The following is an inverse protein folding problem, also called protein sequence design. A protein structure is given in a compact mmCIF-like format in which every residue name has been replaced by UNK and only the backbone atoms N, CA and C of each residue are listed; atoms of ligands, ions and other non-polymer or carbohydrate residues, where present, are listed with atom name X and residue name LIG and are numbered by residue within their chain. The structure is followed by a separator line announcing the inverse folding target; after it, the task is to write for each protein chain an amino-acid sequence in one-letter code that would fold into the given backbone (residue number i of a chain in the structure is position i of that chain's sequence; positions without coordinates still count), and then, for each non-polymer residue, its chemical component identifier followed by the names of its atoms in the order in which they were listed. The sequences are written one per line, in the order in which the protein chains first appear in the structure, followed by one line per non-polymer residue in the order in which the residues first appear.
data_IF_431381164842
#
_entry.id   IF_431381164842
#
_cell.length_a   1.000
_cell.length_b   1.000
_cell.length_c   1.000
_cell.angle_alpha   90.00
_cell.angle_beta   90.00
_cell.angle_gamma   90.00
#
_symmetry.space_group_name_H-M   'P 1'
#
loop_
_entity.id
_entity.type
_entity.pdbx_description
1 polymer ?
#
# COMPACT_ATOMS: atom_id res chain seq x y z
N UNK A 1 2.62 -11.07 6.21
CA UNK A 1 2.29 -10.53 6.79
C UNK A 1 3.67 -8.72 7.30
N UNK A 2 4.97 -9.22 7.20
CA UNK A 2 5.45 -8.39 7.97
C UNK A 2 6.08 -7.80 6.35
N UNK A 3 5.92 -8.65 5.19
CA UNK A 3 6.28 -7.98 3.72
C UNK A 3 5.47 -6.98 3.56
N UNK A 4 3.64 -7.31 4.16
CA UNK A 4 2.97 -6.62 3.18
C UNK A 4 2.80 -5.43 4.18
N UNK A 5 3.59 -4.91 5.63
CA UNK A 5 3.62 -3.95 6.58
C UNK A 5 4.75 -2.75 5.37
N UNK A 6 5.77 -3.86 5.43
CA UNK A 6 6.99 -3.24 4.89
C UNK A 6 6.57 -2.26 3.48
N UNK A 7 5.90 -3.28 2.73
CA UNK A 7 5.70 -2.54 0.81
C UNK A 7 4.66 -1.71 0.82
N UNK A 8 3.84 -1.76 2.24
CA UNK A 8 3.05 -0.92 2.77
C UNK A 8 3.40 0.98 3.09
N UNK A 9 3.90 0.33 3.99
CA UNK A 9 4.91 1.47 4.75
C UNK A 9 5.65 2.70 3.79
N UNK A 10 6.49 1.54 2.73
CA UNK A 10 7.42 2.26 1.39
C UNK A 10 6.37 3.00 0.51
N UNK A 11 4.70 2.12 0.05
CA UNK A 11 4.08 3.07 -0.61
C UNK A 11 3.73 4.50 0.29
N UNK A 12 3.03 4.34 1.53
CA UNK A 12 2.66 5.30 1.97
C UNK A 12 4.03 6.77 2.25
N UNK A 13 4.83 6.24 2.49
CA UNK A 13 5.95 7.14 2.87
C UNK A 13 6.46 7.98 1.51
N UNK A 14 6.33 6.89 0.24
CA UNK A 14 6.72 7.84 -1.07
C UNK A 14 5.69 8.60 -1.14
N UNK A 15 4.66 7.96 -1.83
CA UNK A 15 3.49 9.10 -1.51
C UNK A 15 3.29 10.12 -1.06
N UNK A 16 3.45 10.12 0.27
CA UNK A 16 3.44 11.10 1.57
C UNK A 16 4.60 12.03 1.37
N UNK A 17 6.11 11.87 0.55
CA UNK A 17 7.36 12.57 0.57
C UNK A 17 6.81 13.14 -0.58
N UNK A 18 5.96 12.29 -1.86
CA UNK A 18 5.75 13.18 -3.18
C UNK A 18 4.49 14.16 -2.89
N UNK A 19 3.72 14.28 -1.76
CA UNK A 19 2.45 15.18 -2.09
C UNK A 19 3.19 16.15 -1.21
N UNK A 20 3.70 16.13 -0.16
CA UNK A 20 4.40 16.88 0.73
C UNK A 20 5.13 18.22 0.35
N UNK A 21 6.05 17.61 -0.63
CA UNK A 21 7.86 18.18 -0.96
C UNK A 21 8.09 18.30 -2.61
N UNK A 22 7.10 17.47 -3.60
CA UNK A 22 7.35 18.20 -4.40
C UNK A 22 5.80 18.69 -5.46
N UNK A 23 5.91 19.90 -5.28
CA UNK A 23 5.34 20.61 -6.62
C UNK A 23 4.18 20.67 -7.40
N UNK A 24 4.92 19.98 -8.29
CA UNK A 24 4.42 19.37 -9.32
C UNK A 24 3.58 17.93 -9.07
N UNK A 25 3.92 17.16 -8.35
CA UNK A 25 3.07 15.80 -8.07
C UNK A 25 1.95 16.07 -7.02
N UNK A 26 1.04 15.40 -7.65
CA UNK A 26 -0.53 15.43 -7.13
C UNK A 26 -1.23 14.21 -6.92
N UNK A 27 -2.36 13.65 -6.01
CA UNK A 27 -2.61 12.58 -6.47
C UNK A 27 -3.88 12.02 -7.09
N UNK A 28 -3.08 10.87 -8.12
CA UNK A 28 -3.92 11.21 -9.32
C UNK A 28 -5.31 10.13 -8.97
N UNK A 29 -5.35 9.29 -7.76
CA UNK A 29 -6.37 8.74 -7.29
C UNK A 29 -7.59 9.03 -7.18
N UNK A 30 -8.64 9.62 -8.33
CA UNK A 30 -10.39 9.89 -7.62
C UNK A 30 -10.90 9.60 -6.16
N UNK A 31 -10.59 8.51 -5.73
CA UNK A 31 -11.03 7.71 -4.46
C UNK A 31 -9.84 8.58 -3.27
N UNK A 32 -8.78 8.82 -3.56
CA UNK A 32 -7.95 9.07 -2.50
C UNK A 32 -7.78 10.69 -2.41
N UNK A 33 -7.67 11.55 -3.30
CA UNK A 33 -7.67 12.68 -3.63
C UNK A 33 -8.52 13.55 -2.01
N UNK A 34 -10.08 13.11 -2.76
CA UNK A 34 -10.65 14.01 -1.14
C UNK A 34 -10.80 13.82 -0.20
N UNK A 35 -10.30 12.44 0.42
CA UNK A 35 -9.87 12.32 1.75
C UNK A 35 -8.71 12.73 1.83
N UNK A 36 -7.62 12.97 1.25
CA UNK A 36 -6.39 13.67 1.39
C UNK A 36 -6.31 15.18 1.50
N UNK A 37 -7.70 15.70 0.43
CA UNK A 37 -7.90 17.14 0.86
C UNK A 37 -8.92 17.24 2.20
N UNK A 38 -9.95 16.46 2.44
CA UNK A 38 -10.81 16.76 4.03
C UNK A 38 -9.67 16.57 5.04
N UNK A 39 -8.87 15.19 4.87
CA UNK A 39 -8.09 15.12 6.53
C UNK A 39 -6.65 15.80 6.08
N UNK A 40 -6.25 16.24 5.37
CA UNK A 40 -4.31 16.03 5.20
C UNK A 40 -4.22 14.76 4.80
N UNK A 41 -2.81 15.19 3.84
CA UNK A 41 -1.93 13.96 3.67
C UNK A 41 -1.49 13.20 4.29
N UNK A 42 -1.09 13.10 5.80
CA UNK A 42 -0.74 12.76 6.97
C UNK A 42 -1.80 12.06 7.55
N UNK A 43 -2.58 11.99 7.69
CA UNK A 43 -3.49 11.53 8.45
C UNK A 43 -4.40 10.78 7.15
N UNK A 44 -4.90 11.17 6.29
CA UNK A 44 -5.16 10.57 5.04
C UNK A 44 -4.66 9.42 4.79
N UNK A 45 -3.17 9.21 5.07
CA UNK A 45 -2.50 8.66 4.90
C UNK A 45 -1.88 7.51 5.64
N UNK A 46 -2.06 7.75 7.11
CA UNK A 46 -2.39 6.89 8.18
C UNK A 46 -3.69 6.30 8.34
N UNK A 47 -4.60 6.85 8.27
CA UNK A 47 -5.78 5.98 8.05
C UNK A 47 -6.77 4.89 6.97
N UNK A 48 -5.96 5.40 5.73
CA UNK A 48 -5.78 4.71 4.43
C UNK A 48 -5.23 3.53 4.60
N UNK A 49 -4.13 3.89 4.76
CA UNK A 49 -2.73 2.58 4.95
C UNK A 49 -3.63 1.74 6.19
N UNK A 50 -4.24 2.09 7.09
CA UNK A 50 -4.87 1.36 7.81
C UNK A 50 -5.72 0.31 7.60
N UNK A 51 -6.36 1.24 7.58
CA UNK A 51 -7.97 0.71 6.66
C UNK A 51 -7.54 -0.81 5.39
N UNK A 52 -6.50 -0.29 4.96
CA UNK A 52 -5.95 -0.97 3.44
C UNK A 52 -5.78 -2.89 4.44
N UNK A 53 -4.20 -2.64 5.35
CA UNK A 53 -4.33 -3.31 5.70
C UNK A 53 -4.94 -4.43 6.85
N UNK A 54 -5.79 -3.62 7.71
CA UNK A 54 -7.06 -4.73 8.19
C UNK A 54 -7.81 -5.32 7.15
N UNK A 55 -8.19 -4.55 6.04
CA UNK A 55 -9.14 -5.24 5.09
C UNK A 55 -8.17 -6.41 4.37
N UNK A 56 -7.02 -6.32 4.17
CA UNK A 56 -6.37 -7.76 3.75
C UNK A 56 -6.63 -8.49 4.32
N UNK A 57 -5.50 -8.53 5.55
CA UNK A 57 -5.91 -9.15 6.81
C UNK A 57 -7.33 -9.42 7.13
N UNK A 58 -8.11 -9.09 7.05
CA UNK A 58 -9.48 -9.57 7.35
C UNK A 58 -9.85 -10.92 6.42
N UNK A 59 -9.76 -10.29 4.83
CA UNK A 59 -9.92 -11.01 3.95
C UNK A 59 -9.16 -12.55 3.92
N UNK A 60 -7.83 -11.94 3.67
CA UNK A 60 -6.70 -13.43 3.59
C UNK A 60 -7.02 -14.10 4.97
N UNK A 61 -7.03 -14.02 6.35
CA UNK A 61 -7.44 -14.75 7.52
C UNK A 61 -8.76 -15.57 7.29
N UNK A 62 -9.71 -14.64 7.20
CA UNK A 62 -11.44 -15.16 6.82
C UNK A 62 -11.21 -16.53 5.45
N UNK A 63 -10.50 -16.46 4.67
CA UNK A 63 -10.44 -17.02 3.50
C UNK A 63 -9.46 -18.51 3.88
N UNK A 64 -8.53 -18.03 4.67
CA UNK A 64 -7.66 -18.96 5.13
C UNK A 64 -8.71 -20.42 6.07
N UNK A 65 -9.36 -19.59 6.80
CA UNK A 65 -9.79 -20.47 7.73
C UNK A 65 -11.45 -21.34 7.62
N UNK A 66 -11.75 -20.32 6.25
CA UNK A 66 -12.73 -20.90 5.47
C UNK A 66 -12.49 -22.34 4.38
N UNK A 67 -10.65 -21.99 3.76
CA UNK A 67 -10.23 -23.21 3.20
C UNK A 67 -9.75 -24.10 4.21
N UNK A 68 -9.80 -23.72 5.97
CA UNK A 68 -9.33 -24.65 6.56
C UNK A 68 -10.19 -25.78 6.78
N UNK A 69 -11.30 -25.21 7.06
CA UNK A 69 -12.78 -25.58 7.57
C UNK A 69 -13.59 -26.79 6.61
N UNK A 70 -12.88 -26.17 4.92
CA UNK A 70 -13.66 -27.30 4.29
C UNK A 70 -12.49 -28.09 3.35
N UNK A 71 -11.27 -28.08 3.22
CA UNK A 71 -10.36 -29.21 3.37
C UNK A 71 -9.67 -29.59 4.58
N UNK A 72 -10.24 -31.30 4.97
CA UNK A 72 -9.60 -31.00 6.09
C UNK A 72 -8.12 -31.66 6.06
N UNK A 73 -7.64 -31.59 4.96
CA UNK A 73 -6.24 -31.49 5.14
C UNK A 73 -5.28 -30.74 4.79
N UNK A 74 -5.80 -29.36 5.43
CA UNK A 74 -5.21 -27.83 6.00
C UNK A 74 -4.24 -27.52 5.14
N UNK A 75 -3.73 -28.34 3.99
CA UNK A 75 -2.51 -27.78 2.99
C UNK A 75 -2.63 -26.35 2.36
N UNK A 76 -4.07 -26.19 1.84
CA UNK A 76 -4.14 -24.84 1.53
C UNK A 76 -4.04 -23.91 1.91
N UNK A 77 -4.15 -23.57 3.50
CA UNK A 77 -4.66 -22.26 4.13
C UNK A 77 -3.11 -21.68 4.26
N UNK A 78 -2.34 -21.88 4.27
CA UNK A 78 -0.96 -21.09 4.01
C UNK A 78 -0.34 -20.76 2.21
N UNK A 79 -0.99 -21.69 1.79
CA UNK A 79 -1.46 -20.70 0.24
C UNK A 79 -2.07 -19.74 0.45
N UNK A 80 -3.21 -19.85 0.65
CA UNK A 80 -4.30 -18.25 0.74
C UNK A 80 -3.63 -17.36 1.20
N UNK A 81 -3.12 -17.70 2.31
CA UNK A 81 -2.14 -16.24 3.00
C UNK A 81 -0.99 -16.55 2.28
N UNK A 82 0.17 -16.50 1.40
CA UNK A 82 0.65 -16.16 0.52
C UNK A 82 0.42 -15.56 -0.16
N UNK A 83 -0.91 -16.31 -1.07
CA UNK A 83 -1.15 -15.16 -1.99
C UNK A 83 -1.99 -14.08 -1.68
N UNK A 84 -2.75 -14.15 -0.43
CA UNK A 84 -3.40 -12.99 -0.12
C UNK A 84 -2.15 -11.97 0.49
N UNK A 85 -1.16 -12.06 1.25
CA UNK A 85 -0.66 -11.10 2.12
C UNK A 85 0.11 -10.64 0.29
N UNK A 86 1.23 -11.65 -0.45
CA UNK A 86 2.14 -11.63 -1.33
C UNK A 86 1.52 -10.84 -2.58
N UNK A 87 0.34 -10.74 -2.88
CA UNK A 87 0.41 -10.15 -4.33
C UNK A 87 -0.19 -8.82 -4.11
N UNK A 88 -0.67 -8.32 -2.48
CA UNK A 88 -0.57 -7.08 -2.24
C UNK A 88 0.76 -6.34 -2.04
N UNK A 89 1.15 -6.80 -1.72
CA UNK A 89 2.68 -6.61 -1.05
C UNK A 89 3.47 -6.36 -2.36
N UNK A 90 3.33 -7.37 -3.36
CA UNK A 90 4.19 -6.73 -4.43
C UNK A 90 3.75 -5.47 -5.42
N UNK A 91 2.00 -5.25 -5.26
CA UNK A 91 1.34 -4.16 -5.59
C UNK A 91 1.91 -3.17 -4.93
N UNK A 92 1.82 -2.89 -3.61
CA UNK A 92 2.18 -2.05 -3.00
C UNK A 92 3.91 -1.52 -3.54
N UNK A 93 4.67 -2.44 -3.55
CA UNK A 93 6.24 -2.37 -4.17
C UNK A 93 6.27 -1.77 -5.41
N UNK A 94 5.54 -2.24 -6.07
CA UNK A 94 5.47 -1.62 -7.49
C UNK A 94 4.93 -0.19 -7.26
N UNK A 95 4.15 0.30 -6.67
CA UNK A 95 3.43 1.54 -6.79
C UNK A 95 4.83 2.49 -6.00
N UNK A 96 4.93 2.14 -4.98
CA UNK A 96 6.61 2.52 -4.13
C UNK A 96 7.40 2.79 -5.06
N UNK A 97 8.15 1.98 -6.25
CA UNK A 97 9.15 2.10 -6.98
C UNK A 97 8.33 3.07 -7.75
N UNK A 98 7.41 2.91 -8.80
CA UNK A 98 7.01 4.05 -9.44
C UNK A 98 6.60 5.51 -8.99
N UNK A 99 6.24 5.53 -7.46
CA UNK A 99 6.19 7.25 -6.67
C UNK A 99 7.58 7.50 -6.98
N UNK A 100 8.55 6.86 -6.35
CA UNK A 100 10.00 7.21 -6.30
C UNK A 100 10.41 7.32 -7.49
N UNK A 101 10.11 6.80 -8.93
CA UNK A 101 10.67 7.45 -9.95
C UNK A 101 9.93 9.03 -10.37
N UNK A 102 9.07 9.16 -9.96
CA UNK A 102 8.16 10.38 -9.93
C UNK A 102 8.44 11.34 -9.07
N UNK A 103 9.18 10.77 -7.89
CA UNK A 103 9.95 12.03 -7.17
C UNK A 103 11.25 12.19 -7.81
N UNK A 104 12.00 10.86 -8.19
CA UNK A 104 13.42 11.15 -8.87
C UNK A 104 13.40 12.49 -10.28
N UNK A 105 12.51 12.71 -11.30
CA UNK A 105 12.21 12.81 -11.85
C UNK A 105 11.42 14.45 -11.53
N UNK A 106 10.57 14.85 -10.32
CA UNK A 106 10.22 15.96 -9.76
C UNK A 106 11.51 16.81 -9.50
N UNK A 107 12.94 16.74 -8.86
CA UNK A 107 13.44 16.86 -8.29
C UNK A 107 14.91 17.25 -9.27
N UNK A 108 15.34 16.27 -10.08
CA UNK A 108 16.16 16.16 -11.46
C UNK A 108 16.63 18.21 -11.57
N UNK A 109 15.00 18.48 -12.04
CA UNK A 109 15.42 20.21 -12.90
C UNK A 109 15.34 21.01 -11.38
N UNK A 110 16.07 21.10 -10.58
CA UNK A 110 16.30 21.56 -9.65
C UNK A 110 18.29 21.68 -9.13
N UNK A 111 19.04 21.08 -10.17
CA UNK A 111 19.95 20.83 -10.23
C UNK A 111 20.50 20.15 -8.86
N UNK A 112 22.14 19.95 -8.58
CA UNK A 112 22.69 18.95 -7.26
C UNK A 112 22.99 20.38 -6.68
N UNK A 113 22.26 20.32 -4.99
CA UNK A 113 22.71 21.20 -4.01
C UNK A 113 23.72 21.30 -3.50
#
# INVERSE_FOLDING_TARGET
MCLLLATKFADALTTGVGLAYAPAVYEANPIARPVFEGLGITDGLLFGSFAVVVAIVAVTEIGALAVARWRRDGHLAPVVRAVGYGLPSLLFAAVAVRNAAVLVEAVEPLGPL
#
